data_IF_010001108791
#
_entry.id   IF_010001108791
#
_cell.length_a   1.000
_cell.length_b   1.000
_cell.length_c   1.000
_cell.angle_alpha   90.00
_cell.angle_beta   90.00
_cell.angle_gamma   90.00
#
_symmetry.space_group_name_H-M   'P 1'
#
loop_
_entity.id
_entity.type
_entity.pdbx_description
1 polymer ?
#
# COMPACT_ATOMS: atom_id res chain seq x y z
N UNK A 1 -17.55 0.23 3.81
CA UNK A 1 -16.39 -0.41 5.20
C UNK A 1 -16.67 0.93 6.14
N UNK A 2 -16.70 0.17 7.28
CA UNK A 2 -16.96 1.05 8.08
C UNK A 2 -16.01 1.55 8.67
N UNK A 3 -15.32 3.22 8.77
CA UNK A 3 -14.02 3.79 9.37
C UNK A 3 -13.25 3.27 10.38
N UNK A 4 -12.33 2.24 10.41
CA UNK A 4 -11.41 1.81 11.24
C UNK A 4 -10.86 3.56 12.23
N UNK A 5 -10.63 3.14 13.68
CA UNK A 5 -10.18 4.09 14.35
C UNK A 5 -8.86 4.39 13.65
N UNK A 6 -8.29 5.36 14.17
CA UNK A 6 -6.69 6.46 13.56
C UNK A 6 -5.74 5.29 13.64
N UNK A 7 -5.21 4.85 14.85
CA UNK A 7 -4.45 3.86 14.53
C UNK A 7 -4.30 2.88 13.77
N UNK A 8 -5.21 2.24 13.96
CA UNK A 8 -5.52 1.06 12.88
C UNK A 8 -5.25 1.91 11.63
N UNK A 9 -5.65 3.07 10.69
CA UNK A 9 -5.82 3.22 9.53
C UNK A 9 -4.24 3.33 9.17
N UNK A 10 -3.91 3.90 10.25
CA UNK A 10 -2.20 4.30 9.96
C UNK A 10 -1.14 2.84 9.83
N UNK A 11 -1.72 2.04 10.32
CA UNK A 11 -1.17 0.58 10.28
C UNK A 11 -1.24 0.08 9.05
N UNK A 12 -2.56 0.25 8.85
CA UNK A 12 -3.29 -0.23 6.96
C UNK A 12 -2.65 0.27 6.30
N UNK A 13 -2.64 1.76 6.06
CA UNK A 13 -1.51 2.44 5.12
C UNK A 13 -0.10 1.97 5.18
N UNK A 14 0.32 1.88 6.03
CA UNK A 14 2.06 1.46 6.33
C UNK A 14 2.23 -0.11 5.25
N UNK A 15 0.78 -0.60 6.00
CA UNK A 15 1.16 -1.84 5.24
C UNK A 15 0.58 -2.46 4.29
N UNK A 16 -0.19 -1.33 3.27
CA UNK A 16 -0.26 -1.18 2.22
C UNK A 16 0.76 -0.74 1.12
N UNK A 17 1.85 0.23 1.67
CA UNK A 17 2.71 0.29 0.83
C UNK A 17 3.47 -0.18 0.84
N UNK A 18 4.30 -0.99 1.67
CA UNK A 18 5.06 -2.07 2.26
C UNK A 18 4.89 -3.40 1.64
N UNK A 19 4.00 -4.15 2.41
CA UNK A 19 3.76 -5.32 1.56
C UNK A 19 3.21 -5.91 0.35
N UNK A 20 2.32 -5.57 -0.24
CA UNK A 20 2.42 -5.64 -1.66
C UNK A 20 3.57 -5.18 -2.49
N UNK A 21 4.37 -4.30 -2.57
CA UNK A 21 5.41 -4.26 -3.20
C UNK A 21 6.35 -4.95 -2.96
N UNK A 22 6.96 -4.83 -1.91
CA UNK A 22 7.62 -6.08 -1.49
C UNK A 22 7.59 -7.41 -2.15
N UNK A 23 6.18 -7.49 -1.72
CA UNK A 23 5.68 -9.55 -2.18
C UNK A 23 5.73 -9.14 -3.88
N UNK A 24 5.43 -7.94 -4.60
CA UNK A 24 5.89 -8.23 -5.80
C UNK A 24 7.20 -8.39 -6.04
N UNK A 25 8.15 -7.77 -5.79
CA UNK A 25 9.35 -7.69 -5.80
C UNK A 25 9.92 -8.99 -6.11
N UNK A 26 9.82 -9.48 -4.99
CA UNK A 26 10.47 -11.28 -4.58
C UNK A 26 9.55 -12.13 -5.52
N UNK A 27 8.44 -11.94 -5.82
CA UNK A 27 7.81 -13.29 -6.51
C UNK A 27 8.20 -12.86 -8.02
N UNK A 28 8.29 -11.63 -8.38
CA UNK A 28 9.30 -11.35 -9.71
C UNK A 28 10.73 -12.09 -9.93
N UNK A 29 11.04 -11.90 -8.89
CA UNK A 29 12.40 -12.54 -9.04
C UNK A 29 12.36 -13.75 -8.48
N UNK A 30 11.57 -14.95 -8.27
CA UNK A 30 11.53 -15.62 -7.48
C UNK A 30 10.61 -16.88 -9.20
N UNK A 31 10.29 -15.98 -10.10
CA UNK A 31 9.31 -16.73 -11.22
C UNK A 31 10.03 -16.09 -12.24
N UNK A 32 11.05 -15.26 -12.07
CA UNK A 32 11.61 -14.58 -13.45
C UNK A 32 13.11 -13.85 -13.15
N UNK A 33 13.46 -12.70 -13.41
CA UNK A 33 14.93 -12.53 -12.83
C UNK A 33 14.97 -11.19 -12.13
N UNK A 34 16.11 -10.87 -12.15
CA UNK A 34 16.07 -9.50 -10.85
C UNK A 34 15.47 -8.13 -11.87
N UNK A 35 15.45 -8.06 -12.82
CA UNK A 35 15.12 -6.85 -13.28
C UNK A 35 13.37 -7.23 -13.19
N UNK A 36 13.27 -7.79 -13.78
CA UNK A 36 10.96 -8.42 -14.02
C UNK A 36 10.77 -8.28 -12.61
N UNK A 37 11.68 -8.42 -11.53
CA UNK A 37 10.73 -8.32 -10.25
C UNK A 37 10.94 -6.87 -9.30
N UNK A 38 11.82 -6.12 -10.28
CA UNK A 38 11.93 -4.52 -10.06
C UNK A 38 10.69 -3.76 -10.42
N UNK A 39 10.43 -3.79 -11.62
CA UNK A 39 9.20 -3.90 -12.27
C UNK A 39 8.11 -4.19 -11.77
N UNK A 40 7.73 -5.52 -11.56
CA UNK A 40 6.60 -5.72 -10.61
C UNK A 40 6.33 -4.88 -9.35
N UNK A 41 7.54 -4.65 -8.93
CA UNK A 41 7.41 -4.02 -7.53
C UNK A 41 7.19 -2.55 -7.85
N UNK A 42 7.65 -2.16 -9.14
CA UNK A 42 7.13 -0.92 -9.48
C UNK A 42 5.47 -0.48 -9.79
N UNK A 43 5.48 -1.43 -10.94
CA UNK A 43 3.82 -1.70 -10.85
C UNK A 43 3.04 -1.55 -9.75
N UNK A 44 3.09 -2.36 -8.89
CA UNK A 44 2.40 -2.63 -7.67
C UNK A 44 2.61 -1.59 -6.83
N UNK A 45 3.73 -1.03 -6.54
CA UNK A 45 4.17 0.39 -5.75
C UNK A 45 3.12 1.23 -6.27
N UNK A 46 3.24 1.87 -7.55
CA UNK A 46 2.34 2.70 -7.83
C UNK A 46 1.39 2.64 -7.44
N UNK A 47 0.35 1.57 -7.78
CA UNK A 47 -0.91 1.50 -7.30
C UNK A 47 -1.63 1.32 -5.98
N UNK A 48 -0.41 0.47 -5.15
CA UNK A 48 -0.55 0.71 -3.39
C UNK A 48 -0.59 2.38 -3.04
N UNK A 49 0.02 3.23 -3.40
CA UNK A 49 0.31 4.54 -3.23
C UNK A 49 -1.03 5.18 -3.64
N UNK A 50 -1.35 4.98 -4.97
CA UNK A 50 -2.81 5.37 -5.51
C UNK A 50 -3.65 5.41 -4.55
N UNK A 51 -3.60 3.60 -4.08
CA UNK A 51 -5.16 3.64 -3.08
C UNK A 51 -4.65 4.36 -1.66
N UNK A 52 -3.77 3.79 -1.33
CA UNK A 52 -3.32 5.05 -0.29
C UNK A 52 -3.53 6.71 -0.28
N UNK A 53 -3.51 7.32 -1.31
CA UNK A 53 -4.31 8.53 -1.80
C UNK A 53 -5.42 8.83 -1.22
N UNK A 54 -5.92 7.49 -2.00
CA UNK A 54 -7.68 7.57 -2.47
C UNK A 54 -8.32 7.59 -1.08
N UNK A 55 -7.55 6.38 0.25
CA UNK A 55 -7.65 6.24 1.71
C UNK A 55 -7.63 7.77 2.50
N UNK A 56 -6.15 7.97 1.97
CA UNK A 56 -5.84 9.31 3.10
C UNK A 56 -6.81 10.47 2.55
N UNK A 57 -7.56 10.95 1.63
CA UNK A 57 -7.74 12.02 0.94
C UNK A 57 -9.32 11.93 0.78
N UNK A 58 -9.75 11.08 0.04
CA UNK A 58 -11.26 11.26 -0.54
C UNK A 58 -12.23 10.06 0.58
N UNK A 59 -11.39 9.18 1.69
CA UNK A 59 -12.05 8.58 2.45
C UNK A 59 -11.74 9.04 4.43
N UNK A 60 -10.79 10.37 3.98
CA UNK A 60 -10.51 10.74 5.33
C UNK A 60 -10.35 10.00 6.18
N UNK A 61 -8.79 9.08 5.91
CA UNK A 61 -8.41 8.12 6.72
C UNK A 61 -7.28 9.46 7.24
N UNK A 62 -7.19 10.18 7.15
CA UNK A 62 -5.59 11.36 6.88
C UNK A 62 -6.12 11.79 8.23
N UNK A 63 -7.13 12.55 8.72
CA UNK A 63 -7.54 13.03 10.39
C UNK A 63 -7.82 12.29 11.29
N UNK A 64 -7.31 12.41 12.51
CA UNK A 64 -7.71 11.69 13.86
C UNK A 64 -9.36 12.15 13.71
N UNK A 65 -10.19 10.70 14.63
CA UNK A 65 -11.65 11.17 14.97
C UNK A 65 -11.31 12.32 15.91
N UNK A 66 -12.55 13.22 15.63
CA UNK A 66 -12.29 14.66 16.90
C UNK A 66 -13.55 13.28 18.48
N UNK A 67 -12.49 13.73 19.22
CA UNK A 67 -13.01 12.95 20.53
C UNK A 67 -14.71 13.18 20.78
#
# INVERSE_FOLDING_TARGET
MKKPKYPYRIAIIFLLLTFPTIGATQLGWYLHDQQTGFDYGMIVGTVSVVYAAYLLYEKKWREEDED
#
